data_IF_455648782960
#
_entry.id   IF_455648782960
#
_cell.length_a   1.000
_cell.length_b   1.000
_cell.length_c   1.000
_cell.angle_alpha   90.00
_cell.angle_beta   90.00
_cell.angle_gamma   90.00
#
_symmetry.space_group_name_H-M   'P 1'
#
loop_
_entity.id
_entity.type
_entity.pdbx_description
1 polymer ?
#
# COMPACT_ATOMS: atom_id res chain seq x y z
N UNK A 1 21.39 7.86 16.16
CA UNK A 1 19.93 8.59 16.12
C UNK A 1 19.31 8.42 15.13
N UNK A 2 18.36 7.41 15.14
CA UNK A 2 17.40 7.11 13.67
C UNK A 2 16.72 8.41 13.32
N UNK A 3 16.54 8.72 12.27
CA UNK A 3 15.67 9.55 11.84
C UNK A 3 14.37 9.49 12.14
N UNK A 4 13.45 9.41 13.13
CA UNK A 4 12.28 9.37 13.48
C UNK A 4 11.57 9.38 11.63
N UNK A 5 10.67 8.43 11.22
CA UNK A 5 10.35 8.54 10.15
C UNK A 5 9.02 8.64 10.25
N UNK A 6 9.16 10.35 10.18
CA UNK A 6 8.12 11.02 10.14
C UNK A 6 6.95 10.93 8.64
N UNK A 7 6.67 10.22 8.49
CA UNK A 7 6.02 9.60 7.37
C UNK A 7 4.60 10.12 7.33
N UNK A 8 4.61 10.91 8.90
CA UNK A 8 3.11 11.33 9.46
C UNK A 8 3.02 12.71 9.50
N UNK A 9 3.80 13.31 9.21
CA UNK A 9 4.24 14.74 9.96
C UNK A 9 4.52 15.52 8.97
N UNK A 10 4.29 15.45 7.36
CA UNK A 10 4.01 16.31 6.19
C UNK A 10 2.91 15.02 5.02
N UNK A 11 2.11 15.85 4.88
CA UNK A 11 0.99 15.13 3.82
C UNK A 11 1.57 15.66 2.77
N UNK A 12 1.26 15.02 1.88
CA UNK A 12 1.46 15.17 0.61
C UNK A 12 1.34 16.02 -0.14
N UNK A 13 0.09 17.04 0.62
CA UNK A 13 -0.99 18.18 0.41
C UNK A 13 -1.23 18.73 1.85
N UNK A 14 -0.29 19.41 1.80
CA UNK A 14 -1.14 20.40 3.28
C UNK A 14 -2.27 21.40 2.74
N UNK A 15 -3.46 22.05 4.18
CA UNK A 15 -4.01 22.86 3.60
C UNK A 15 -4.21 24.14 2.20
N UNK A 16 -2.69 24.41 2.37
CA UNK A 16 -2.71 25.45 1.85
C UNK A 16 -1.72 25.49 0.74
N UNK A 17 -1.55 24.13 -0.07
CA UNK A 17 -0.83 23.55 -0.74
C UNK A 17 -1.24 24.26 -2.46
N UNK A 18 -2.69 24.74 -2.83
CA UNK A 18 -2.81 25.92 -3.88
C UNK A 18 -4.18 26.86 -2.81
N UNK A 19 -3.90 27.93 -3.11
CA UNK A 19 -5.02 29.07 -2.55
C UNK A 19 -4.57 30.19 -3.56
N UNK A 20 -5.47 30.73 -4.19
CA UNK A 20 -5.57 31.85 -5.28
C UNK A 20 -6.46 32.80 -5.12
N UNK A 21 -6.65 34.44 -5.02
CA UNK A 21 -7.34 35.30 -4.36
C UNK A 21 -8.07 35.45 -5.85
N UNK A 22 -9.58 35.76 -5.48
CA UNK A 22 -10.31 36.48 -6.98
C UNK A 22 -9.92 37.11 -7.58
N UNK A 23 -9.12 38.08 -6.88
CA UNK A 23 -8.71 39.32 -7.53
C UNK A 23 -7.45 39.09 -8.50
N UNK A 24 -6.53 38.13 -8.07
CA UNK A 24 -5.67 37.49 -9.07
C UNK A 24 -6.05 37.69 -10.64
N UNK A 25 -4.89 37.88 -11.13
CA UNK A 25 -5.02 37.98 -12.39
C UNK A 25 -4.74 36.39 -13.30
N UNK A 26 -4.87 36.14 -14.52
CA UNK A 26 -5.24 34.98 -15.21
C UNK A 26 -4.27 34.39 -15.39
N UNK A 27 -2.80 34.95 -15.58
CA UNK A 27 -1.74 34.63 -15.92
C UNK A 27 -1.03 34.22 -14.43
N UNK A 28 -0.94 34.75 -13.36
CA UNK A 28 -1.19 34.47 -12.10
C UNK A 28 -1.46 33.22 -11.92
N UNK A 29 -2.99 33.27 -12.00
CA UNK A 29 -3.48 31.74 -11.49
C UNK A 29 -2.85 30.45 -12.82
N UNK A 30 -2.56 30.93 -13.78
CA UNK A 30 -1.78 29.92 -14.49
C UNK A 30 -0.20 29.37 -14.03
N UNK A 31 0.46 30.31 -13.49
CA UNK A 31 1.33 30.06 -12.77
C UNK A 31 1.30 29.78 -11.21
N UNK A 32 0.36 29.49 -10.62
CA UNK A 32 -0.27 29.39 -9.47
C UNK A 32 -0.45 27.95 -9.67
N UNK A 33 -1.01 27.60 -10.82
CA UNK A 33 -1.53 25.70 -10.97
C UNK A 33 0.06 25.31 -11.61
N UNK A 34 0.79 25.94 -12.38
CA UNK A 34 2.60 24.78 -12.37
C UNK A 34 3.07 25.19 -11.22
N UNK A 35 2.78 26.09 -10.17
CA UNK A 35 3.62 25.67 -8.73
C UNK A 35 3.00 24.69 -8.01
N UNK A 36 2.15 24.51 -8.15
CA UNK A 36 1.24 23.29 -7.32
C UNK A 36 1.36 22.18 -8.52
N UNK A 37 1.62 21.87 -9.18
CA UNK A 37 2.25 20.61 -9.92
C UNK A 37 3.07 20.48 -9.43
N UNK A 38 4.00 21.13 -10.34
CA UNK A 38 5.76 20.52 -9.73
C UNK A 38 5.70 20.77 -8.22
N UNK A 39 5.43 21.18 -7.19
CA UNK A 39 5.18 20.54 -5.42
C UNK A 39 4.92 19.57 -5.22
N UNK A 40 3.28 18.99 -6.28
CA UNK A 40 2.87 17.70 -5.95
C UNK A 40 3.84 16.43 -5.96
N UNK A 41 4.51 16.89 -7.95
CA UNK A 41 5.66 15.73 -7.86
C UNK A 41 6.81 15.86 -7.18
N UNK A 42 7.52 17.12 -6.76
CA UNK A 42 8.57 17.35 -5.58
C UNK A 42 8.34 16.63 -4.21
N UNK A 43 6.94 16.62 -3.87
CA UNK A 43 6.50 15.66 -2.79
C UNK A 43 6.22 13.84 -2.97
N UNK A 44 5.85 13.75 -3.96
CA UNK A 44 6.13 12.51 -4.58
C UNK A 44 7.61 11.45 -4.74
N UNK A 45 8.55 12.67 -5.17
CA UNK A 45 9.68 12.39 -5.79
C UNK A 45 10.55 12.34 -3.62
N UNK A 46 10.29 13.15 -3.02
CA UNK A 46 10.64 13.30 -1.64
C UNK A 46 10.46 11.74 -0.68
N UNK A 47 9.03 11.44 -0.84
CA UNK A 47 8.24 10.46 -0.47
C UNK A 47 9.33 9.27 -0.87
N UNK A 48 9.85 8.96 -2.09
CA UNK A 48 10.35 8.13 -2.92
C UNK A 48 12.02 7.69 -2.12
N UNK A 49 12.29 8.84 -2.06
CA UNK A 49 13.87 9.20 -1.57
C UNK A 49 13.88 8.58 -0.12
N UNK A 50 12.77 8.98 0.87
CA UNK A 50 12.60 8.88 2.14
C UNK A 50 12.15 7.51 2.68
N UNK A 51 11.41 6.78 1.71
CA UNK A 51 11.33 5.12 1.58
C UNK A 51 12.57 4.22 1.45
N UNK A 52 13.15 4.52 0.11
CA UNK A 52 14.52 4.40 -0.29
C UNK A 52 15.36 4.51 1.10
N UNK A 53 15.69 5.57 1.46
CA UNK A 53 16.90 5.88 2.47
C UNK A 53 16.28 5.32 3.54
N UNK A 54 15.07 4.96 4.36
CA UNK A 54 14.62 4.04 5.32
C UNK A 54 14.74 2.42 5.21
N UNK A 55 15.41 2.07 4.01
CA UNK A 55 15.65 0.68 3.28
C UNK A 55 16.96 0.48 4.07
N UNK A 56 16.68 -0.63 4.92
CA UNK A 56 18.00 -1.30 5.35
C UNK A 56 18.67 -0.72 7.08
N UNK A 57 18.20 -0.68 8.23
CA UNK A 57 19.12 -0.77 9.24
C UNK A 57 19.54 -2.04 9.17
N UNK A 58 20.58 -2.06 9.40
CA UNK A 58 21.86 -3.08 9.61
C UNK A 58 21.22 -3.92 11.11
N UNK A 59 21.08 -4.91 10.85
CA UNK A 59 20.09 -5.40 12.38
C UNK A 59 19.18 -4.60 12.87
N UNK A 60 18.21 -3.90 12.94
CA UNK A 60 17.47 -3.53 13.88
C UNK A 60 16.26 -4.07 14.27
N UNK A 61 16.45 -4.40 15.64
CA UNK A 61 15.07 -5.76 16.05
C UNK A 61 13.94 -5.65 15.72
N UNK A 62 13.30 -6.72 15.57
CA UNK A 62 11.80 -7.11 15.16
C UNK A 62 11.28 -6.29 15.26
N UNK A 63 10.70 -5.30 16.14
CA UNK A 63 10.11 -4.30 16.62
C UNK A 63 9.77 -3.10 15.78
N UNK A 64 10.87 -3.00 15.23
CA UNK A 64 11.41 -1.60 14.46
C UNK A 64 10.82 -1.95 13.32
N UNK A 65 10.69 -2.90 12.48
CA UNK A 65 10.40 -3.29 11.37
C UNK A 65 8.66 -3.00 11.42
N UNK A 66 8.25 -3.82 12.45
CA UNK A 66 6.55 -4.01 12.92
C UNK A 66 6.01 -2.62 12.96
N UNK A 67 6.59 -1.54 14.06
CA UNK A 67 6.66 -0.15 13.58
C UNK A 67 6.69 0.46 12.25
N UNK A 68 7.24 0.00 11.34
CA UNK A 68 7.43 0.44 10.13
C UNK A 68 6.33 0.18 9.04
N UNK A 69 6.52 -0.98 9.23
CA UNK A 69 5.12 -1.76 8.38
C UNK A 69 3.35 -1.14 9.07
N UNK A 70 3.53 -1.01 10.20
CA UNK A 70 2.48 -0.08 10.94
C UNK A 70 2.51 1.31 10.30
N UNK A 71 3.63 1.98 10.61
CA UNK A 71 3.28 3.48 10.26
C UNK A 71 3.27 3.45 8.49
N UNK A 72 3.91 2.57 7.45
CA UNK A 72 3.03 2.61 6.43
C UNK A 72 1.74 2.03 5.73
N UNK A 73 1.28 1.34 6.73
CA UNK A 73 0.05 0.98 6.49
C UNK A 73 -1.06 1.90 7.35
N UNK A 74 -0.28 3.06 7.99
CA UNK A 74 -1.34 4.23 8.43
C UNK A 74 -1.21 5.03 7.38
N UNK A 75 -0.17 5.21 6.98
CA UNK A 75 0.36 6.54 5.65
C UNK A 75 -0.77 5.79 4.40
N UNK A 76 -0.54 4.55 4.37
CA UNK A 76 -1.61 3.87 3.23
C UNK A 76 -3.31 4.00 3.18
N UNK A 77 -3.56 4.11 4.35
CA UNK A 77 -4.85 4.21 5.00
C UNK A 77 -5.65 4.90 5.30
N UNK A 78 -4.53 5.95 5.90
CA UNK A 78 -5.26 7.66 6.31
C UNK A 78 -4.52 8.41 5.53
N UNK A 79 -3.23 8.33 5.71
CA UNK A 79 -2.39 9.74 5.56
C UNK A 79 -2.91 9.96 3.85
N UNK A 80 -1.93 9.19 2.65
CA UNK A 80 -2.73 9.69 1.63
C UNK A 80 -4.26 10.12 1.08
N UNK A 81 -5.14 8.84 1.68
CA UNK A 81 -6.35 9.51 1.24
C UNK A 81 -6.84 10.73 1.78
N UNK A 82 -6.17 10.77 3.46
CA UNK A 82 -6.77 12.37 3.86
C UNK A 82 -6.02 13.75 2.85
N UNK A 83 -4.76 13.25 2.32
CA UNK A 83 -4.02 13.90 1.83
C UNK A 83 -4.78 14.37 0.42
N UNK A 84 -5.28 13.01 -0.57
CA UNK A 84 -6.22 12.67 -1.29
C UNK A 84 -7.75 14.08 -1.57
N UNK A 85 -8.35 14.02 -0.66
CA UNK A 85 -9.13 14.52 0.01
C UNK A 85 -8.99 16.33 0.10
N UNK A 86 -7.92 16.93 0.49
CA UNK A 86 -7.23 17.91 0.87
C UNK A 86 -6.87 18.43 -0.75
N UNK A 87 -6.54 17.66 -1.61
CA UNK A 87 -6.26 17.97 -2.60
C UNK A 87 -7.06 18.56 -3.56
N UNK A 88 -7.81 17.58 -3.92
CA UNK A 88 -9.48 17.75 -4.50
C UNK A 88 -10.07 18.57 -3.70
N UNK A 89 -10.56 18.53 -2.66
CA UNK A 89 -11.46 19.89 -1.94
C UNK A 89 -10.61 21.01 -2.05
N UNK A 90 -9.40 21.78 -2.39
CA UNK A 90 -8.29 22.71 -2.81
C UNK A 90 -8.53 23.06 -3.70
N UNK A 91 -8.56 22.28 -5.40
CA UNK A 91 -8.90 22.57 -6.64
C UNK A 91 -10.45 22.94 -6.94
N UNK A 92 -11.40 21.95 -6.21
CA UNK A 92 -12.79 22.57 -6.15
C UNK A 92 -13.34 24.18 -5.70
N UNK A 93 -12.49 24.34 -4.19
CA UNK A 93 -12.41 25.48 -3.87
C UNK A 93 -12.00 26.98 -4.75
N UNK A 94 -11.00 26.97 -5.72
CA UNK A 94 -10.47 27.57 -6.11
C UNK A 94 -10.98 27.26 -7.61
N UNK A 95 -11.50 26.22 -8.23
CA UNK A 95 -12.20 26.55 -9.42
C UNK A 95 -13.71 27.31 -9.37
N UNK A 96 -14.09 27.15 -8.18
CA UNK A 96 -15.37 27.78 -7.60
C UNK A 96 -15.13 29.08 -7.35
N UNK A 97 -14.01 30.03 -7.15
CA UNK A 97 -13.46 30.81 -6.47
C UNK A 97 -13.47 32.29 -7.83
N UNK A 98 -12.55 31.29 -8.59
CA UNK A 98 -12.50 31.91 -9.95
C UNK A 98 -13.13 31.73 -11.62
N UNK A 99 -13.91 30.42 -11.37
CA UNK A 99 -14.47 30.18 -12.73
C UNK A 99 -15.25 30.55 -13.25
N UNK A 100 -16.23 31.74 -11.84
CA UNK A 100 -17.04 32.84 -12.73
C UNK A 100 -16.39 33.72 -13.86
N UNK A 101 -15.17 34.06 -13.33
CA UNK A 101 -14.33 35.17 -13.84
C UNK A 101 -13.38 34.80 -14.78
N UNK A 102 -13.03 34.01 -14.78
CA UNK A 102 -12.45 32.65 -15.70
C UNK A 102 -12.68 31.50 -16.29
N UNK A 103 -13.50 31.59 -16.69
CA UNK A 103 -14.41 30.28 -17.61
C UNK A 103 -13.30 29.39 -18.51
N UNK A 104 -12.22 30.29 -19.08
CA UNK A 104 -11.23 29.50 -20.07
C UNK A 104 -10.30 28.97 -18.92
N UNK A 105 -9.75 29.06 -18.07
CA UNK A 105 -9.35 28.30 -17.35
C UNK A 105 -9.98 27.25 -16.47
N UNK A 106 -11.20 26.86 -16.75
CA UNK A 106 -11.74 25.43 -16.59
C UNK A 106 -10.87 24.39 -16.75
N UNK A 107 -10.55 23.93 -18.07
CA UNK A 107 -10.29 22.96 -18.56
C UNK A 107 -8.36 22.32 -17.05
N UNK A 108 -7.58 23.71 -17.32
CA UNK A 108 -6.99 23.41 -16.13
C UNK A 108 -6.74 22.73 -14.97
N UNK A 109 -8.21 23.25 -14.31
CA UNK A 109 -8.31 22.90 -12.85
C UNK A 109 -8.68 21.71 -12.99
N UNK A 110 -9.20 21.21 -14.05
CA UNK A 110 -9.45 19.36 -14.42
C UNK A 110 -8.59 18.84 -14.88
N UNK A 111 -7.16 19.35 -15.88
CA UNK A 111 -6.41 19.23 -15.82
C UNK A 111 -5.02 18.44 -13.99
N UNK A 112 -5.43 19.92 -13.71
CA UNK A 112 -4.44 19.54 -12.28
C UNK A 112 -5.33 18.49 -11.24
N UNK A 113 -6.27 18.55 -11.10
CA UNK A 113 -7.19 17.50 -10.28
C UNK A 113 -6.68 16.54 -10.58
N UNK A 114 -6.55 15.98 -12.00
CA UNK A 114 -6.20 14.32 -12.54
C UNK A 114 -4.42 14.12 -12.50
N UNK A 115 -4.12 15.41 -12.46
CA UNK A 115 -2.52 15.45 -12.07
C UNK A 115 -2.17 15.05 -10.49
N UNK A 116 -2.92 15.78 -9.74
CA UNK A 116 -3.09 15.36 -8.26
C UNK A 116 -4.06 13.55 -7.75
N UNK A 117 -4.73 13.12 -8.92
CA UNK A 117 -4.98 11.78 -8.19
C UNK A 117 -4.32 11.25 -8.78
N UNK A 118 -3.12 11.35 -10.12
CA UNK A 118 -2.01 10.30 -10.69
C UNK A 118 -1.06 10.27 -9.49
N UNK A 119 -0.84 11.90 -8.83
CA UNK A 119 0.37 11.62 -7.56
C UNK A 119 0.06 10.96 -6.67
N UNK A 120 -1.43 11.17 -5.62
CA UNK A 120 -2.19 9.98 -5.18
C UNK A 120 -1.71 8.75 -5.12
N UNK A 121 -1.97 8.46 -6.63
CA UNK A 121 -1.83 6.71 -6.83
C UNK A 121 -0.45 6.52 -6.89
N UNK A 122 0.57 7.05 -7.51
CA UNK A 122 2.01 6.80 -7.23
C UNK A 122 2.61 6.45 -5.75
N UNK A 123 2.32 7.63 -5.31
CA UNK A 123 2.48 7.60 -3.92
C UNK A 123 1.88 6.23 -2.90
N UNK A 124 0.77 6.32 -3.16
CA UNK A 124 -0.15 4.91 -2.76
C UNK A 124 0.47 3.29 -3.15
N UNK A 125 0.93 3.44 -4.39
CA UNK A 125 1.58 1.98 -5.00
C UNK A 125 3.09 1.86 -4.44
N UNK A 126 3.72 3.28 -4.20
CA UNK A 126 5.10 3.57 -3.01
C UNK A 126 5.19 3.00 -1.83
N UNK A 127 4.31 3.64 -1.21
CA UNK A 127 3.66 2.90 0.38
C UNK A 127 3.33 1.45 0.43
N UNK A 128 2.42 0.82 -0.63
CA UNK A 128 2.75 -0.61 -0.71
C UNK A 128 3.69 -1.34 -1.06
N UNK A 129 4.24 -0.98 -1.78
CA UNK A 129 5.70 -1.91 -2.17
C UNK A 129 7.09 -1.82 -1.07
N UNK A 130 6.95 -0.82 -0.60
CA UNK A 130 7.74 -0.50 0.81
C UNK A 130 7.36 -1.05 1.84
N UNK A 131 6.36 -1.52 2.36
CA UNK A 131 5.27 -2.49 2.87
C UNK A 131 5.99 -3.46 2.78
N UNK A 132 5.07 -4.15 1.18
CA UNK A 132 5.58 -5.57 1.17
C UNK A 132 6.92 -6.03 1.06
N UNK A 133 7.80 -5.09 0.32
CA UNK A 133 9.23 -5.55 0.84
C UNK A 133 9.93 -5.62 2.68
N UNK A 134 9.22 -4.86 3.12
CA UNK A 134 9.41 -5.16 4.83
C UNK A 134 8.85 -6.24 5.48
N UNK A 135 7.44 -7.01 5.10
CA UNK A 135 6.81 -8.00 5.20
C UNK A 135 7.61 -9.09 4.85
N UNK A 136 8.13 -9.18 3.31
CA UNK A 136 8.82 -10.23 2.88
C UNK A 136 10.22 -10.05 3.70
N UNK A 137 10.86 -9.19 3.87
CA UNK A 137 12.17 -9.20 4.66
C UNK A 137 11.92 -9.72 6.42
N UNK A 138 11.18 -9.31 6.91
CA UNK A 138 10.34 -10.37 8.39
C UNK A 138 9.67 -11.70 8.41
N UNK A 139 9.37 -12.14 7.23
CA UNK A 139 8.94 -13.10 7.14
C UNK A 139 9.94 -14.13 7.28
N UNK A 140 11.17 -13.82 6.19
CA UNK A 140 12.69 -14.47 6.39
C UNK A 140 13.09 -13.98 7.32
N UNK A 141 13.34 -12.78 7.85
CA UNK A 141 14.36 -12.85 8.89
C UNK A 141 13.60 -13.65 10.64
N UNK A 142 12.40 -13.93 10.81
CA UNK A 142 11.78 -14.11 12.37
C UNK A 142 10.33 -14.74 11.44
N UNK A 143 10.42 -16.21 10.97
CA UNK A 143 9.00 -16.27 10.61
C UNK A 143 8.17 -16.86 12.10
N UNK A 144 6.62 -16.85 11.92
CA UNK A 144 5.56 -16.56 12.89
C UNK A 144 6.01 -18.48 13.29
N UNK A 145 5.26 -18.79 14.69
CA UNK A 145 5.69 -20.21 15.21
C UNK A 145 4.21 -20.58 14.33
N UNK A 146 3.58 -21.44 14.48
CA UNK A 146 2.07 -22.46 14.05
C UNK A 146 0.90 -21.57 15.03
N UNK A 147 -0.02 -20.78 14.54
CA UNK A 147 -0.71 -20.32 15.86
C UNK A 147 -2.20 -21.46 16.23
N UNK A 148 -1.97 -22.53 15.56
CA UNK A 148 -3.78 -23.20 15.19
C UNK A 148 -3.10 -25.10 14.54
N UNK A 149 -4.34 -25.39 14.89
CA UNK A 149 -4.05 -26.87 14.22
C UNK A 149 -4.14 -26.67 12.97
N UNK A 150 -3.87 -27.57 11.83
CA UNK A 150 -3.97 -27.92 10.36
C UNK A 150 -5.61 -28.06 10.60
N UNK A 151 -6.50 -27.12 9.93
CA UNK A 151 -8.37 -27.10 9.94
C UNK A 151 -8.04 -28.34 9.09
N UNK A 152 -8.82 -29.26 9.54
CA UNK A 152 -9.14 -30.08 8.61
C UNK A 152 -8.63 -31.21 8.52
N UNK A 153 -9.16 -32.07 7.80
CA UNK A 153 -8.13 -33.55 7.21
C UNK A 153 -8.09 -32.69 5.38
N UNK A 154 -6.98 -33.16 4.86
CA UNK A 154 -6.25 -32.68 3.85
C UNK A 154 -6.06 -31.72 3.57
N UNK A 155 -5.98 -30.83 4.93
CA UNK A 155 -5.34 -29.23 4.78
C UNK A 155 -3.62 -28.69 4.97
N UNK A 156 -3.71 -28.43 3.81
CA UNK A 156 -1.51 -28.41 3.63
C UNK A 156 -1.15 -26.29 3.86
N UNK A 157 -2.13 -26.31 5.11
CA UNK A 157 -1.44 -24.78 5.38
C UNK A 157 -1.90 -24.58 6.93
N UNK A 158 -0.95 -23.76 7.39
CA UNK A 158 -0.89 -23.30 9.00
C UNK A 158 -1.10 -21.94 9.20
N UNK A 159 -1.30 -20.94 9.77
CA UNK A 159 -2.08 -19.75 9.94
C UNK A 159 -0.65 -19.16 10.87
N UNK A 160 0.12 -18.84 11.29
CA UNK A 160 1.43 -17.98 11.65
C UNK A 160 0.37 -17.63 12.99
N UNK A 161 0.99 -17.67 14.27
CA UNK A 161 0.93 -16.55 15.34
C UNK A 161 0.84 -15.34 15.14
N UNK A 162 1.13 -14.84 14.16
CA UNK A 162 1.57 -13.42 13.72
C UNK A 162 0.13 -13.24 12.74
N UNK A 163 0.01 -14.20 11.88
CA UNK A 163 -1.03 -14.01 10.98
C UNK A 163 -2.42 -13.25 11.47
N UNK A 164 -3.36 -13.29 12.57
CA UNK A 164 -4.20 -13.07 12.39
C UNK A 164 -4.56 -11.69 13.36
N UNK A 165 -3.76 -11.69 14.21
CA UNK A 165 -3.34 -10.42 14.31
C UNK A 165 -3.07 -9.00 13.41
N UNK A 166 -2.08 -9.13 12.34
CA UNK A 166 -1.89 -8.55 11.23
C UNK A 166 -3.38 -8.98 10.17
N UNK A 167 -3.24 -9.39 9.60
CA UNK A 167 -4.68 -10.14 8.71
C UNK A 167 -5.85 -8.90 9.39
N UNK A 168 -5.80 -8.94 10.67
CA UNK A 168 -7.48 -7.75 11.04
C UNK A 168 -6.35 -6.27 11.10
N UNK A 169 -5.22 -6.31 11.06
CA UNK A 169 -5.09 -4.38 11.09
C UNK A 169 -5.07 -3.96 9.76
N UNK A 170 -4.51 -5.53 8.60
CA UNK A 170 -4.15 -4.92 7.23
C UNK A 170 -5.17 -5.05 6.14
N UNK A 171 -6.30 -5.90 6.26
CA UNK A 171 -7.54 -6.38 5.71
C UNK A 171 -8.85 -5.85 6.66
N UNK A 172 -8.88 -5.10 5.35
CA UNK A 172 -10.89 -4.96 5.74
C UNK A 172 -12.03 -6.08 6.29
N UNK A 173 -12.65 -5.97 7.27
CA UNK A 173 -13.78 -6.87 7.15
C UNK A 173 -14.01 -7.99 6.29
N UNK A 174 -14.85 -7.41 4.74
CA UNK A 174 -15.20 -8.51 3.98
C UNK A 174 -13.69 -8.86 3.03
N UNK A 175 -12.27 -8.32 3.39
CA UNK A 175 -11.46 -9.02 2.63
C UNK A 175 -10.92 -9.97 3.49
N UNK A 176 -10.88 -10.04 4.26
CA UNK A 176 -10.13 -10.62 5.28
C UNK A 176 -11.67 -12.18 5.08
N UNK A 177 -12.86 -12.38 5.22
CA UNK A 177 -13.50 -13.21 4.49
C UNK A 177 -13.55 -13.98 3.17
N UNK A 178 -13.05 -12.81 1.98
CA UNK A 178 -12.57 -13.12 1.22
C UNK A 178 -10.96 -14.25 1.48
N UNK A 179 -10.24 -13.38 1.67
CA UNK A 179 -8.77 -13.94 2.24
C UNK A 179 -8.78 -15.67 2.76
N UNK A 180 -9.93 -15.65 3.78
CA UNK A 180 -10.07 -16.68 4.30
C UNK A 180 -10.58 -18.21 2.98
N UNK A 181 -11.38 -17.67 2.24
CA UNK A 181 -11.56 -18.45 1.00
C UNK A 181 -10.63 -19.07 0.27
N UNK A 182 -9.63 -18.47 -0.03
CA UNK A 182 -8.58 -18.11 -0.84
C UNK A 182 -8.08 -19.08 0.06
N UNK A 183 -7.81 -19.45 1.14
CA UNK A 183 -6.29 -19.95 1.74
C UNK A 183 -7.37 -21.51 1.42
N UNK A 184 -8.57 -21.22 2.38
CA UNK A 184 -9.46 -23.09 2.16
C UNK A 184 -9.02 -23.41 0.82
N UNK A 185 -8.93 -23.11 -0.32
CA UNK A 185 -8.79 -23.63 -1.75
C UNK A 185 -7.28 -24.12 -1.43
N UNK A 186 -5.92 -23.47 -0.48
CA UNK A 186 -4.71 -24.24 -0.82
C UNK A 186 -4.79 -25.80 -0.19
N UNK A 187 -5.88 -25.85 0.24
CA UNK A 187 -5.99 -27.55 0.77
C UNK A 187 -6.22 -28.39 -0.45
N UNK A 188 -6.85 -27.93 -1.70
CA UNK A 188 -7.35 -28.76 -2.57
C UNK A 188 -5.99 -29.34 -3.55
N UNK A 189 -6.18 -30.87 -3.82
CA UNK A 189 -5.52 -31.61 -4.42
C UNK A 189 -6.00 -31.57 -5.97
N UNK A 190 -5.52 -31.45 -7.44
CA UNK A 190 -4.44 -30.45 -7.16
C UNK A 190 -4.51 -28.95 -6.41
N UNK A 191 -3.52 -28.46 -6.29
CA UNK A 191 -3.86 -26.78 -5.67
C UNK A 191 -4.07 -25.67 -7.02
N UNK A 192 -5.37 -25.33 -6.75
CA UNK A 192 -5.92 -24.71 -7.74
C UNK A 192 -5.22 -23.63 -8.50
N UNK A 193 -4.82 -23.44 -9.92
CA UNK A 193 -3.77 -22.37 -10.45
C UNK A 193 -4.60 -21.14 -10.31
N UNK A 194 -5.63 -20.96 -10.52
CA UNK A 194 -6.42 -19.63 -10.08
C UNK A 194 -5.77 -18.91 -8.70
N UNK A 195 -5.13 -19.30 -7.96
CA UNK A 195 -4.92 -18.99 -6.47
C UNK A 195 -2.69 -18.35 -7.03
N UNK A 196 -2.81 -18.91 -7.98
CA UNK A 196 -1.10 -17.60 -8.65
C UNK A 196 -0.30 -18.43 -7.61
N UNK A 197 0.00 -19.75 -7.14
CA UNK A 197 0.82 -19.66 -6.28
C UNK A 197 2.37 -19.89 -7.03
N UNK A 198 3.03 -19.30 -6.37
CA UNK A 198 4.26 -18.73 -7.24
C UNK A 198 5.08 -18.62 -6.15
N UNK A 199 6.74 -18.98 -5.81
CA UNK A 199 7.68 -18.88 -5.61
C UNK A 199 8.27 -17.38 -5.96
N UNK A 200 8.53 -16.74 -4.66
CA UNK A 200 8.93 -15.26 -4.37
C UNK A 200 10.96 -15.48 -4.24
N UNK A 201 10.78 -14.96 -5.95
CA UNK A 201 12.01 -14.42 -6.04
C UNK A 201 12.36 -13.24 -5.74
N UNK A 202 13.00 -12.87 -4.42
CA UNK A 202 13.16 -11.69 -3.08
C UNK A 202 14.88 -11.19 -3.28
N UNK A 203 15.09 -10.47 -4.49
CA UNK A 203 17.03 -10.26 -4.29
C UNK A 203 17.32 -9.70 -2.68
N UNK A 204 18.40 -10.85 -2.60
CA UNK A 204 18.72 -10.31 -1.19
C UNK A 204 18.15 -10.95 -0.11
N UNK A 205 17.29 -11.60 -0.45
CA UNK A 205 16.91 -12.96 0.47
C UNK A 205 16.43 -13.86 -0.26
N UNK A 206 17.59 -14.36 -1.08
CA UNK A 206 17.90 -15.77 -1.74
C UNK A 206 17.85 -16.83 -0.57
N UNK A 207 17.33 -17.88 -1.38
CA UNK A 207 16.92 -19.17 -0.08
C UNK A 207 15.97 -18.97 1.40
N UNK A 208 15.27 -18.13 1.20
CA UNK A 208 14.06 -17.65 1.77
C UNK A 208 13.22 -18.56 1.87
N UNK A 209 13.03 -19.40 0.66
CA UNK A 209 11.80 -20.27 0.81
C UNK A 209 10.29 -19.47 0.78
N UNK A 210 10.08 -18.35 0.57
CA UNK A 210 8.43 -17.52 0.37
C UNK A 210 8.10 -18.01 -0.93
N UNK A 211 6.82 -17.96 -0.81
CA UNK A 211 6.07 -18.17 -1.41
C UNK A 211 4.45 -17.46 -1.52
N UNK A 212 4.22 -16.38 -2.87
CA UNK A 212 2.79 -15.73 -2.86
C UNK A 212 1.99 -16.87 -3.11
N UNK A 213 0.76 -16.22 -3.17
CA UNK A 213 -0.68 -16.79 -3.74
C UNK A 213 -1.45 -15.36 -3.72
N UNK A 214 -2.73 -15.23 -4.41
CA UNK A 214 -3.78 -14.86 -4.24
C UNK A 214 -4.45 -14.71 -2.97
N UNK A 215 -5.16 -13.21 -2.67
CA UNK A 215 -5.82 -13.13 -1.09
C UNK A 215 -7.06 -13.02 -1.30
N UNK A 216 -7.37 -11.97 -2.80
CA UNK A 216 -8.19 -11.24 -3.52
C UNK A 216 -8.03 -9.78 -3.15
N UNK A 217 -8.78 -8.97 -4.04
CA UNK A 217 -8.94 -7.61 -4.28
C UNK A 217 -7.43 -6.76 -4.38
N UNK A 218 -6.67 -7.28 -4.83
CA UNK A 218 -5.88 -6.96 -5.26
C UNK A 218 -4.33 -7.71 -3.99
N UNK A 219 -4.71 -8.31 -3.02
CA UNK A 219 -3.80 -8.66 -1.66
C UNK A 219 -3.29 -9.73 -2.46
N UNK A 220 -2.10 -10.36 -1.96
CA UNK A 220 -1.89 -11.71 -1.87
C UNK A 220 -1.36 -12.03 -0.14
N UNK A 221 -1.36 -13.50 0.11
CA UNK A 221 -0.27 -13.91 1.05
C UNK A 221 0.98 -14.24 0.70
N UNK A 222 1.48 -14.19 2.02
CA UNK A 222 3.09 -14.50 1.95
C UNK A 222 2.94 -15.68 2.97
N UNK A 223 3.62 -17.07 2.01
CA UNK A 223 3.52 -18.57 2.58
C UNK A 223 5.05 -18.59 2.54
N UNK A 224 5.22 -19.90 3.62
CA UNK A 224 6.48 -20.55 3.99
C UNK A 224 6.45 -21.70 3.71
N UNK A 225 7.24 -22.57 2.85
CA UNK A 225 7.02 -23.88 2.88
C UNK A 225 7.61 -24.60 4.35
N UNK A 226 7.06 -25.71 5.02
CA UNK A 226 7.87 -26.13 6.20
C UNK A 226 6.78 -27.35 6.16
N UNK A 227 7.60 -28.09 7.43
CA UNK A 227 6.53 -29.54 8.01
C UNK A 227 6.75 -29.34 9.44
N UNK A 228 4.88 -29.49 9.21
CA UNK A 228 4.35 -29.96 10.84
C UNK A 228 4.25 -31.17 11.13
N UNK A 229 4.90 -31.57 12.05
CA UNK A 229 4.28 -33.39 12.64
C UNK A 229 4.47 -34.07 10.99
N UNK A 230 5.39 -34.11 10.16
CA UNK A 230 5.86 -34.72 9.53
C UNK A 230 5.42 -34.41 8.32
N UNK A 231 4.09 -33.09 8.29
CA UNK A 231 3.31 -33.37 6.76
C UNK A 231 3.83 -31.82 6.29
N UNK A 232 4.14 -32.00 5.10
CA UNK A 232 4.27 -30.66 4.46
C UNK A 232 3.28 -29.57 4.11
N UNK A 233 3.40 -28.35 4.50
CA UNK A 233 2.24 -27.90 4.54
C UNK A 233 3.08 -26.17 4.71
N UNK A 234 2.05 -25.39 3.91
CA UNK A 234 2.45 -23.92 4.00
C UNK A 234 1.78 -23.01 5.15
N UNK A 235 3.02 -22.48 5.93
CA UNK A 235 2.88 -21.25 7.02
C UNK A 235 2.16 -19.79 6.27
N UNK A 236 1.09 -19.50 6.77
CA UNK A 236 0.52 -18.36 5.93
C UNK A 236 1.02 -17.17 7.18
N UNK A 237 2.49 -16.61 6.25
CA UNK A 237 3.10 -15.44 7.44
C UNK A 237 2.36 -14.36 7.38
N UNK A 238 1.94 -13.99 6.65
CA UNK A 238 1.39 -12.00 6.29
C UNK A 238 0.66 -12.24 5.11
N UNK A 239 -0.38 -11.05 5.38
CA UNK A 239 -1.34 -10.31 3.90
C UNK A 239 -1.67 -9.20 3.48
N UNK A 240 -1.23 -8.96 2.81
CA UNK A 240 -1.11 -7.15 1.93
C UNK A 240 -1.28 -7.02 0.52
N UNK A 241 -1.70 -5.69 -0.12
CA UNK A 241 -1.40 -5.53 -1.60
C UNK A 241 -0.18 -5.90 -1.89
N UNK A 242 -0.27 -6.77 -3.05
CA UNK A 242 0.74 -6.89 -4.03
C UNK A 242 1.39 -6.02 -4.96
N UNK A 243 2.91 -5.94 -5.42
CA UNK A 243 3.07 -4.60 -5.81
C UNK A 243 2.38 -4.53 -7.48
N UNK A 244 2.00 -5.65 -8.41
CA UNK A 244 2.00 -6.16 -9.39
C UNK A 244 0.37 -6.51 -9.77
N UNK A 245 -0.46 -5.30 -9.38
CA UNK A 245 -1.96 -5.00 -9.91
C UNK A 245 -2.06 -3.94 -10.56
N UNK A 246 -2.04 -3.77 -11.55
CA UNK A 246 -2.93 -2.74 -12.20
C UNK A 246 -4.29 -2.59 -12.15
N UNK A 247 -4.76 -3.75 -11.69
CA UNK A 247 -5.86 -4.10 -11.52
C UNK A 247 -6.70 -2.86 -10.19
N UNK A 248 -6.16 -1.80 -9.87
CA UNK A 248 -6.81 -0.93 -9.31
C UNK A 248 -7.88 0.01 -10.44
N UNK A 249 -8.02 -0.62 -11.56
CA UNK A 249 -8.51 0.10 -12.67
C UNK A 249 -9.71 -0.13 -12.94
N UNK A 250 -10.37 -1.43 -11.90
CA UNK A 250 -11.58 -2.14 -12.28
C UNK A 250 -12.83 -1.97 -11.01
N UNK A 251 -12.20 -1.45 -9.81
CA UNK A 251 -13.15 -1.66 -8.77
C UNK A 251 -14.19 -0.33 -8.41
N UNK A 252 -13.59 1.30 -8.78
CA UNK A 252 -14.16 2.33 -7.91
C UNK A 252 -15.04 3.06 -9.15
N UNK A 253 -15.58 2.28 -10.28
CA UNK A 253 -16.67 2.91 -11.22
C UNK A 253 -18.09 1.59 -11.79
N UNK A 254 -18.23 1.25 -10.73
CA UNK A 254 -19.59 0.49 -10.37
C UNK A 254 -20.07 0.31 -9.23
N UNK A 255 -20.59 1.79 -8.90
CA UNK A 255 -21.87 1.68 -8.29
C UNK A 255 -22.34 3.45 -8.25
#
# INVERSE_FOLDING_TARGET
MVPDLFLDKTPLFDAGWLTVSPATGRDDVLLCIAEAERRADAAVEQLGQTLAQGGSPASGAAAERDRRIDALLALETRGIPASGAAADGAVERVMMEVGFRKRDLMPRFHELAEHCRAVHRRALAMARDARWALMLERAAADPGGPSSPIQGTGTRYVKSDRYDARAARSLPPDDRVRADRFLKRLGEDPVPPELELTALEVTGLEGAGLWAMKAGNGNRFILRRGDLRGVSCFFVEDVGPYPDHEGGRRGALAR
#
